data_IF_107997493683
#
_entry.id   IF_107997493683
#
_cell.length_a   1.000
_cell.length_b   1.000
_cell.length_c   1.000
_cell.angle_alpha   90.00
_cell.angle_beta   90.00
_cell.angle_gamma   90.00
#
_symmetry.space_group_name_H-M   'P 1'
#
loop_
_entity.id
_entity.type
_entity.pdbx_description
1 polymer ?
#
# COMPACT_ATOMS: atom_id res chain seq x y z
N UNK A 1 -17.25 21.33 -5.95
CA UNK A 1 -16.37 22.03 -7.06
C UNK A 1 -14.63 20.87 -7.01
N UNK A 2 -14.01 20.45 -7.87
CA UNK A 2 -12.69 19.75 -7.19
C UNK A 2 -11.83 20.55 -6.35
N UNK A 3 -11.64 21.76 -6.85
CA UNK A 3 -10.88 22.37 -6.31
C UNK A 3 -11.62 22.79 -4.51
N UNK A 4 -12.26 22.76 -4.44
CA UNK A 4 -12.94 22.89 -2.80
C UNK A 4 -12.51 21.25 -2.22
N UNK A 5 -12.92 19.95 -2.75
CA UNK A 5 -12.56 18.70 -2.31
C UNK A 5 -11.07 18.57 -2.26
N UNK A 6 -10.11 19.44 -2.92
CA UNK A 6 -8.70 19.09 -2.55
C UNK A 6 -8.37 20.45 -1.01
N UNK A 7 -9.00 21.38 -1.35
CA UNK A 7 -8.62 22.58 -0.34
C UNK A 7 -8.92 21.50 0.87
N UNK A 8 -10.40 20.85 1.61
CA UNK A 8 -10.44 20.41 2.59
C UNK A 8 -9.94 19.23 2.94
N UNK A 9 -8.94 18.49 2.04
CA UNK A 9 -7.71 17.30 2.11
C UNK A 9 -6.97 17.99 2.46
N UNK A 10 -6.14 19.24 1.83
CA UNK A 10 -5.37 19.30 2.73
C UNK A 10 -5.36 20.05 4.13
N UNK A 11 -6.16 20.73 4.54
CA UNK A 11 -6.71 21.35 5.91
C UNK A 11 -5.96 19.82 6.64
N UNK A 12 -7.66 18.59 6.13
CA UNK A 12 -6.78 17.63 7.00
C UNK A 12 -5.35 16.54 7.31
N UNK A 13 -4.79 16.98 6.11
CA UNK A 13 -3.36 16.51 6.05
C UNK A 13 -2.57 17.65 6.79
N UNK A 14 -3.02 18.92 6.78
CA UNK A 14 -2.22 19.88 7.99
C UNK A 14 -2.58 19.61 9.39
N UNK A 15 -3.82 18.91 9.56
CA UNK A 15 -3.70 18.69 11.01
C UNK A 15 -3.80 17.26 11.29
N UNK A 16 -2.68 16.89 10.46
CA UNK A 16 -2.03 14.78 10.34
C UNK A 16 -3.51 14.00 10.76
N UNK A 17 -4.79 14.81 10.28
CA UNK A 17 -5.53 13.87 10.76
C UNK A 17 -5.72 12.36 8.90
N UNK A 18 -5.25 12.95 7.96
CA UNK A 18 -5.25 12.72 6.93
C UNK A 18 -3.76 12.38 6.29
N UNK A 19 -3.39 11.60 5.80
CA UNK A 19 -1.66 11.31 4.17
C UNK A 19 -1.93 11.36 3.27
N UNK A 20 -1.67 12.20 2.39
CA UNK A 20 -1.48 11.65 0.82
C UNK A 20 -0.38 10.92 0.94
N UNK A 21 -0.50 9.67 -0.12
CA UNK A 21 0.26 8.99 -0.80
C UNK A 21 -0.06 8.85 -2.13
N UNK A 22 1.62 9.50 -2.85
CA UNK A 22 1.25 10.42 -4.25
C UNK A 22 2.04 8.61 -4.99
N UNK A 23 1.36 8.39 -6.41
CA UNK A 23 1.81 7.22 -7.02
C UNK A 23 3.19 7.59 -7.44
N UNK A 24 3.98 6.65 -7.45
CA UNK A 24 5.48 7.04 -7.83
C UNK A 24 5.72 7.08 -9.18
N UNK A 25 6.52 8.21 -9.82
CA UNK A 25 6.82 8.42 -10.93
C UNK A 25 8.39 8.82 -10.83
N UNK A 26 9.18 8.70 -12.18
CA UNK A 26 11.00 9.18 -11.34
C UNK A 26 10.16 10.97 -12.23
N UNK A 27 9.69 10.99 -12.44
CA UNK A 27 9.44 12.98 -12.69
C UNK A 27 8.72 12.97 -11.46
N UNK A 28 8.95 14.21 -10.72
CA UNK A 28 8.94 14.88 -9.45
C UNK A 28 7.14 15.43 -10.20
N UNK A 29 7.30 16.61 -11.18
CA UNK A 29 5.88 16.76 -11.58
C UNK A 29 5.02 15.91 -12.01
N UNK A 30 4.98 14.91 -13.05
CA UNK A 30 4.28 13.51 -12.68
C UNK A 30 3.68 12.91 -11.32
N UNK A 31 4.78 13.40 -10.26
CA UNK A 31 4.05 12.42 -9.11
C UNK A 31 2.88 13.89 -8.53
N UNK A 32 3.43 15.21 -8.54
CA UNK A 32 2.40 16.37 -8.26
C UNK A 32 1.11 15.97 -8.92
N UNK A 33 1.30 15.58 -10.04
CA UNK A 33 -0.49 16.00 -10.77
C UNK A 33 -0.71 14.28 -10.75
N UNK A 34 -0.61 13.26 -10.42
CA UNK A 34 -1.12 12.02 -10.54
C UNK A 34 -2.12 11.52 -9.40
N UNK A 35 -3.04 11.40 -9.40
CA UNK A 35 -3.96 10.39 -8.37
C UNK A 35 -3.09 9.73 -6.98
N UNK A 36 -3.77 10.63 -5.80
CA UNK A 36 -2.79 10.07 -4.69
C UNK A 36 -4.16 9.22 -3.72
N UNK A 37 -3.47 8.40 -3.20
CA UNK A 37 -3.98 7.53 -2.02
C UNK A 37 -4.11 8.23 -0.64
N UNK A 38 -5.45 8.37 0.09
CA UNK A 38 -5.58 9.04 1.22
C UNK A 38 -6.00 7.78 2.06
N UNK A 39 -4.80 8.38 3.67
CA UNK A 39 -4.64 7.33 4.48
C UNK A 39 -5.28 8.39 5.75
N UNK A 40 -6.21 7.65 6.87
CA UNK A 40 -6.10 8.03 7.71
C UNK A 40 -5.26 7.47 8.86
N UNK A 41 -4.80 8.64 9.96
CA UNK A 41 -3.99 8.79 11.42
C UNK A 41 -4.66 7.47 12.15
N UNK A 42 -5.86 6.87 12.00
CA UNK A 42 -6.46 6.53 13.00
C UNK A 42 -7.50 5.70 11.92
N UNK A 43 -7.55 4.23 12.41
CA UNK A 43 -8.86 3.43 11.74
C UNK A 43 -9.84 3.26 12.63
N UNK A 44 -9.68 3.93 13.83
CA UNK A 44 -11.11 3.79 14.26
C UNK A 44 -11.57 5.29 13.93
N UNK A 45 -11.26 6.32 13.61
CA UNK A 45 -12.06 7.60 12.95
C UNK A 45 -12.75 7.01 11.86
N UNK A 46 -12.17 6.15 10.64
CA UNK A 46 -12.11 5.73 9.67
C UNK A 46 -13.63 4.97 9.74
N UNK A 47 -13.79 4.21 10.68
CA UNK A 47 -14.72 2.93 11.20
C UNK A 47 -16.34 3.94 11.95
N UNK A 48 -15.82 5.22 12.04
CA UNK A 48 -16.81 5.90 12.69
C UNK A 48 -17.50 6.78 12.09
N UNK A 49 -16.72 7.53 10.63
CA UNK A 49 -17.20 8.28 9.69
C UNK A 49 -17.78 7.31 8.79
N UNK A 50 -17.12 6.45 8.26
CA UNK A 50 -17.85 5.11 7.24
C UNK A 50 -18.92 4.82 7.65
N UNK A 51 -19.68 4.63 7.10
CA UNK A 51 -20.92 3.69 7.15
C UNK A 51 -20.65 2.51 6.80
N UNK A 52 -19.94 1.89 7.85
CA UNK A 52 -20.13 0.34 8.11
C UNK A 52 -20.36 -0.72 7.35
N UNK A 53 -19.73 -0.90 6.03
CA UNK A 53 -20.51 -2.40 5.53
C UNK A 53 -19.11 -3.31 5.22
N UNK A 54 -19.03 -4.35 5.39
CA UNK A 54 -17.66 -5.39 5.85
C UNK A 54 -17.02 -5.75 4.26
N UNK A 55 -17.25 -4.41 3.83
CA UNK A 55 -16.35 -4.10 2.36
C UNK A 55 -15.14 -3.52 2.91
N UNK A 56 -15.44 -2.87 4.01
CA UNK A 56 -14.04 -1.88 4.31
C UNK A 56 -12.84 -2.91 4.79
N UNK A 57 -13.16 -3.75 4.89
CA UNK A 57 -12.10 -4.94 5.85
C UNK A 57 -10.32 -4.53 5.58
N UNK A 58 -10.14 -4.35 3.61
CA UNK A 58 -9.04 -4.46 3.56
C UNK A 58 -8.54 -3.21 3.37
N UNK A 59 -9.52 -2.54 2.99
CA UNK A 59 -9.10 -0.88 3.30
C UNK A 59 -8.41 -0.83 4.73
N UNK A 60 -9.07 -1.00 5.88
CA UNK A 60 -8.59 -0.70 6.86
C UNK A 60 -7.09 -1.28 7.48
N UNK A 61 -6.75 -2.70 6.84
CA UNK A 61 -5.95 -2.77 6.85
C UNK A 61 -4.83 -2.88 5.77
N UNK A 62 -5.03 -2.07 4.71
CA UNK A 62 -3.74 -1.49 3.94
C UNK A 62 -3.32 -0.03 4.50
N UNK A 63 -4.39 0.65 5.36
CA UNK A 63 -4.55 1.80 6.21
C UNK A 63 -3.64 1.53 7.57
N UNK A 64 -3.94 0.19 8.05
CA UNK A 64 -2.77 0.03 9.32
C UNK A 64 -1.27 -0.46 8.95
N UNK A 65 -1.36 -1.01 7.35
CA UNK A 65 0.06 -1.21 7.43
C UNK A 65 0.85 0.32 6.90
N UNK A 66 -0.10 1.08 6.50
CA UNK A 66 0.50 2.76 6.30
C UNK A 66 1.01 3.23 7.19
N UNK A 67 0.40 3.60 8.24
CA UNK A 67 0.46 3.52 9.27
C UNK A 67 1.73 2.81 10.22
N UNK A 68 2.23 1.94 10.38
CA UNK A 68 3.04 1.31 10.89
C UNK A 68 4.46 1.92 9.49
N UNK A 69 4.17 1.58 8.60
CA UNK A 69 5.36 2.34 7.65
C UNK A 69 5.46 3.58 8.13
N UNK A 70 4.86 4.76 8.59
CA UNK A 70 4.67 5.79 8.67
C UNK A 70 5.68 5.85 9.87
N UNK A 71 5.40 5.36 10.95
CA UNK A 71 6.05 4.78 12.46
C UNK A 71 7.35 4.53 12.37
N UNK A 72 7.92 3.46 11.09
CA UNK A 72 9.37 3.17 10.75
C UNK A 72 9.84 3.90 9.89
N UNK A 73 9.61 5.59 10.11
CA UNK A 73 9.67 6.42 8.83
C UNK A 73 10.10 5.92 7.84
N UNK A 74 9.24 5.34 6.90
CA UNK A 74 9.56 4.95 5.42
C UNK A 74 9.03 6.20 4.41
N UNK A 75 9.98 6.60 3.31
CA UNK A 75 9.15 6.75 2.16
C UNK A 75 8.28 6.47 1.21
N UNK A 76 6.80 6.46 1.43
CA UNK A 76 6.07 5.49 1.04
C UNK A 76 5.00 6.28 -0.01
N UNK A 77 5.18 5.41 -1.42
CA UNK A 77 4.36 5.47 -2.77
C UNK A 77 3.53 4.41 -2.92
N UNK A 78 2.79 5.03 -4.05
CA UNK A 78 2.13 3.21 -4.44
C UNK A 78 2.67 3.59 -5.88
N UNK A 79 2.03 2.06 -6.41
CA UNK A 79 2.64 2.01 -8.10
C UNK A 79 1.12 1.41 -8.52
N UNK A 80 1.43 2.04 -9.93
CA UNK A 80 -0.25 1.90 -10.55
C UNK A 80 0.14 1.81 -11.90
N UNK A 81 0.29 0.60 -13.19
CA UNK A 81 0.21 1.20 -14.32
C UNK A 81 -0.94 -0.15 -14.74
N UNK A 82 -0.50 -1.25 -15.17
CA UNK A 82 -1.56 -2.02 -15.61
C UNK A 82 -2.63 -3.02 -14.37
N UNK A 83 -1.18 -2.82 -13.46
CA UNK A 83 -1.86 -3.57 -12.19
C UNK A 83 -1.24 -2.41 -11.07
N UNK A 84 -2.06 -2.57 -9.55
CA UNK A 84 -1.87 -1.83 -8.25
C UNK A 84 -1.13 -2.53 -7.82
N UNK A 85 -0.36 -1.98 -7.28
CA UNK A 85 1.01 -2.58 -5.63
C UNK A 85 0.79 -1.34 -4.60
N UNK A 86 0.68 -1.99 -3.24
CA UNK A 86 -0.39 -0.62 -2.20
C UNK A 86 0.76 0.04 -2.15
N UNK A 87 1.93 -0.41 -1.79
CA UNK A 87 3.28 0.36 -1.12
C UNK A 87 4.41 -0.23 -1.93
N UNK A 88 4.92 0.38 -2.27
CA UNK A 88 6.59 0.96 -2.90
C UNK A 88 7.11 2.13 -1.79
N UNK A 89 8.44 1.83 -1.40
CA UNK A 89 9.23 1.98 -0.62
C UNK A 89 10.30 2.44 -0.85
N UNK A 90 10.66 3.96 -1.08
CA UNK A 90 12.01 4.43 -1.93
C UNK A 90 12.67 4.79 -0.20
N UNK A 91 14.21 4.70 -1.09
CA UNK A 91 15.47 4.96 0.05
C UNK A 91 16.35 5.60 -1.06
N UNK A 92 16.46 6.91 -0.69
CA UNK A 92 17.40 7.87 -1.58
C UNK A 92 16.70 8.11 -3.40
N UNK A 93 17.77 7.26 -4.23
CA UNK A 93 16.57 7.57 -5.69
C UNK A 93 16.13 6.82 -6.07
N UNK A 94 16.43 5.43 -5.58
CA UNK A 94 15.68 3.83 -5.89
C UNK A 94 14.33 3.57 -4.98
N UNK A 95 13.40 2.85 -5.59
CA UNK A 95 12.74 2.07 -4.99
C UNK A 95 13.55 0.63 -4.14
N UNK A 96 13.37 0.24 -3.27
CA UNK A 96 14.33 -0.54 -2.61
C UNK A 96 12.84 -1.66 -2.01
N UNK A 97 11.93 -1.42 -1.80
CA UNK A 97 11.18 -2.54 -1.31
C UNK A 97 9.41 -2.25 -2.05
N UNK A 98 8.73 -3.54 -2.45
CA UNK A 98 7.16 -3.48 -3.26
C UNK A 98 6.33 -4.63 -1.94
N UNK A 99 5.13 -3.69 -1.55
CA UNK A 99 4.38 -4.58 -0.33
C UNK A 99 2.93 -4.17 -1.22
N UNK A 100 2.33 -5.66 -1.09
CA UNK A 100 0.64 -5.57 -1.41
C UNK A 100 0.29 -6.13 0.12
N UNK A 101 -0.79 -5.44 0.18
CA UNK A 101 -1.66 -6.09 1.36
C UNK A 101 -2.99 -6.55 0.93
N UNK A 102 -3.57 -7.42 1.87
CA UNK A 102 -4.71 -8.12 1.35
C UNK A 102 -5.27 -8.70 2.39
N UNK A 103 -6.57 -8.96 2.75
CA UNK A 103 -7.11 -9.99 4.06
C UNK A 103 -6.67 -11.08 3.80
N UNK A 104 -7.48 -12.04 2.93
CA UNK A 104 -6.88 -13.50 2.83
C UNK A 104 -6.87 -13.44 1.19
N UNK A 105 -6.12 -14.57 0.99
CA UNK A 105 -5.74 -15.51 -0.52
C UNK A 105 -5.96 -16.87 -0.64
N UNK A 106 -7.28 -16.94 -0.28
CA UNK A 106 -7.86 -18.29 0.03
C UNK A 106 -8.55 -18.64 -1.53
N UNK A 107 -9.37 -17.67 -1.76
CA UNK A 107 -9.19 -17.33 -3.49
C UNK A 107 -7.88 -17.23 -4.56
N UNK A 108 -8.30 -18.35 -5.60
CA UNK A 108 -6.97 -18.10 -6.69
C UNK A 108 -7.00 -16.71 -7.64
N UNK A 109 -8.04 -16.02 -7.66
CA UNK A 109 -8.59 -15.06 -8.52
C UNK A 109 -8.11 -13.92 -7.71
N UNK A 110 -8.34 -13.47 -6.46
CA UNK A 110 -7.97 -12.80 -5.43
C UNK A 110 -6.18 -12.99 -5.70
N UNK A 111 -5.53 -14.28 -5.28
CA UNK A 111 -3.82 -14.18 -5.29
C UNK A 111 -3.31 -14.10 -6.17
N UNK A 112 -4.04 -14.29 -7.54
CA UNK A 112 -3.53 -13.70 -8.78
C UNK A 112 -3.02 -12.47 -9.39
N UNK A 113 -4.55 -11.75 -8.69
CA UNK A 113 -4.33 -10.15 -8.66
C UNK A 113 -3.41 -9.82 -7.99
N UNK A 114 -3.07 -9.83 -6.35
CA UNK A 114 -1.89 -9.74 -5.47
C UNK A 114 -0.65 -9.93 -5.49
N UNK A 115 -0.46 -10.90 -6.46
CA UNK A 115 0.79 -11.13 -7.24
C UNK A 115 0.83 -10.46 -8.36
N UNK A 116 0.22 -10.52 -9.27
CA UNK A 116 -0.10 -9.39 -10.05
C UNK A 116 0.83 -8.04 -10.19
N UNK A 117 0.04 -7.88 -9.30
CA UNK A 117 0.34 -6.19 -8.74
C UNK A 117 1.47 -6.24 -8.56
N UNK A 118 1.97 -6.46 -7.21
CA UNK A 118 3.68 -6.75 -6.87
C UNK A 118 4.61 -7.05 -7.80
N UNK A 119 4.33 -8.02 -8.46
CA UNK A 119 5.24 -8.64 -9.46
C UNK A 119 5.58 -7.43 -10.24
N UNK A 120 4.40 -7.02 -11.20
CA UNK A 120 4.13 -5.66 -11.85
C UNK A 120 5.03 -4.44 -11.47
N UNK A 121 5.22 -3.76 -10.15
CA UNK A 121 5.91 -3.07 -9.42
C UNK A 121 7.37 -3.85 -8.98
N UNK A 122 7.86 -5.21 -8.69
CA UNK A 122 8.70 -5.48 -8.55
C UNK A 122 9.55 -5.25 -10.03
N UNK A 123 9.03 -5.76 -10.99
CA UNK A 123 9.53 -5.64 -12.33
C UNK A 123 9.91 -4.39 -12.67
N UNK A 124 9.49 -3.53 -12.66
CA UNK A 124 9.41 -2.01 -13.10
C UNK A 124 10.48 -0.86 -12.28
N UNK A 125 10.91 -1.85 -10.68
CA UNK A 125 11.95 -1.08 -10.35
C UNK A 125 13.05 -2.31 -9.73
N UNK A 126 13.01 -3.38 -10.96
CA UNK A 126 13.74 -4.15 -10.65
C UNK A 126 14.58 -4.70 -9.14
N UNK A 127 13.11 -5.24 -9.21
CA UNK A 127 13.45 -5.84 -6.97
C UNK A 127 13.16 -7.30 -7.09
N UNK A 128 14.37 -7.71 -6.67
CA UNK A 128 14.27 -9.66 -6.84
C UNK A 128 13.13 -9.92 -5.75
N UNK A 129 12.91 -9.39 -4.76
CA UNK A 129 11.67 -9.81 -3.88
C UNK A 129 10.75 -8.55 -3.35
N UNK A 130 9.19 -9.43 -3.45
CA UNK A 130 8.81 -8.29 -2.71
C UNK A 130 8.04 -9.36 -1.29
N UNK A 131 6.85 -8.58 -1.04
CA UNK A 131 6.19 -8.91 0.80
C UNK A 131 4.62 -8.92 -0.31
N UNK A 132 3.50 -9.76 0.08
CA UNK A 132 1.98 -10.08 0.30
C UNK A 132 1.87 -9.93 1.59
N UNK A 133 1.70 -8.98 2.89
CA UNK A 133 0.77 -8.83 3.72
C UNK A 133 -0.17 -9.39 3.69
N UNK A 134 -0.64 -10.69 4.47
CA UNK A 134 -1.84 -11.45 4.59
C UNK A 134 -2.69 -11.26 5.63
N UNK A 135 -3.47 -10.80 5.92
CA UNK A 135 -4.34 -10.81 7.56
C UNK A 135 -4.42 -12.14 7.52
N UNK A 136 -5.85 -12.97 7.26
CA UNK A 136 -5.73 -13.77 7.82
C UNK A 136 -4.77 -15.02 6.70
N UNK A 137 -3.67 -15.28 7.01
CA UNK A 137 -2.63 -16.11 6.54
C UNK A 137 -1.75 -16.97 7.10
N UNK A 138 -1.15 -18.40 5.99
CA UNK A 138 0.02 -18.47 6.85
C UNK A 138 1.48 -18.29 6.03
N UNK A 139 2.79 -18.06 6.49
CA UNK A 139 3.86 -17.92 5.98
C UNK A 139 4.27 -18.37 4.49
N UNK A 140 4.55 -18.29 3.42
CA UNK A 140 4.69 -18.96 2.52
C UNK A 140 5.53 -18.39 1.36
N UNK A 141 6.68 -19.05 0.59
CA UNK A 141 7.08 -18.29 -0.11
C UNK A 141 7.11 -18.90 -1.56
N UNK A 142 7.13 -17.92 -2.51
CA UNK A 142 6.58 -18.64 -3.77
C UNK A 142 7.97 -18.12 -5.10
N UNK A 143 8.24 -18.40 -5.54
CA UNK A 143 9.14 -18.14 -6.84
C UNK A 143 7.82 -17.79 -7.98
N UNK A 144 8.30 -16.35 -8.95
CA UNK A 144 7.62 -16.41 -9.53
C UNK A 144 7.96 -15.63 -10.80
N UNK A 145 8.50 -16.29 -12.21
CA UNK A 145 9.67 -16.05 -13.12
C UNK A 145 11.02 -15.25 -12.10
N UNK A 146 11.20 -16.35 -11.35
CA UNK A 146 12.80 -15.92 -11.02
C UNK A 146 12.85 -14.71 -9.97
N UNK A 147 11.83 -14.32 -9.68
CA UNK A 147 11.63 -13.42 -8.17
C UNK A 147 10.80 -14.03 -7.57
N UNK A 148 11.04 -13.67 -6.22
CA UNK A 148 11.18 -14.24 -4.96
C UNK A 148 9.68 -13.45 -4.64
N UNK A 149 8.76 -13.99 -4.44
CA UNK A 149 7.53 -13.38 -3.27
C UNK A 149 7.19 -13.88 -2.06
N UNK A 150 6.89 -13.28 -1.16
CA UNK A 150 7.05 -14.10 0.43
C UNK A 150 5.56 -13.45 0.85
N UNK A 151 4.92 -14.35 1.09
CA UNK A 151 3.47 -14.12 1.87
C UNK A 151 4.07 -14.16 3.30
N UNK A 152 3.61 -13.10 3.93
CA UNK A 152 4.05 -12.91 5.28
C UNK A 152 2.40 -12.82 6.54
N UNK A 153 2.32 -13.15 7.29
CA UNK A 153 1.02 -12.96 8.19
C UNK A 153 1.19 -11.53 8.52
N UNK A 154 0.39 -10.57 8.37
CA UNK A 154 0.06 -8.96 8.82
C UNK A 154 1.10 -8.92 10.09
N UNK A 155 0.66 -9.93 11.38
CA UNK A 155 0.65 -9.59 12.42
C UNK A 155 2.20 -10.16 13.12
N UNK A 156 2.86 -10.82 12.36
CA UNK A 156 4.41 -11.21 12.29
C UNK A 156 5.37 -9.88 11.81
N UNK A 157 4.60 -9.60 10.73
CA UNK A 157 4.96 -8.28 9.85
C UNK A 157 4.84 -7.27 11.26
N UNK A 158 3.98 -6.75 11.87
CA UNK A 158 3.98 -5.95 12.34
C UNK A 158 4.79 -6.10 13.95
N UNK A 159 5.26 -7.33 14.43
CA UNK A 159 6.13 -7.36 15.56
C UNK A 159 7.54 -7.48 14.94
N UNK A 160 8.22 -7.29 13.64
CA UNK A 160 9.39 -7.25 13.30
C UNK A 160 9.62 -6.06 13.71
N UNK A 161 10.81 -5.32 14.31
CA UNK A 161 11.44 -4.43 13.84
C UNK A 161 12.51 -3.88 12.92
#
# INVERSE_FOLDING_TARGET
SPNTVKTYVDYLEESYINFSVPKYDYSFRKQIINDRKIYSIDTGLVNVVSFAFSENKGRLIENLVFIELKNRNKEVFYHKDKYECDFVLKEGRKIVEAIQVTDNISNEQIREREISGLFEAMNKYELNKGTILVFDGREEEKKVKGKKIIFLPLWKWLLTK
#
